data_IF_422218497810
#
_entry.id   IF_422218497810
#
_cell.length_a   1.000
_cell.length_b   1.000
_cell.length_c   1.000
_cell.angle_alpha   90.00
_cell.angle_beta   90.00
_cell.angle_gamma   90.00
#
_symmetry.space_group_name_H-M   'P 1'
#
loop_
_entity.id
_entity.type
_entity.pdbx_description
1 polymer ?
#
# COMPACT_ATOMS: atom_id res chain seq x y z
N UNK A 1 -5.57 -9.10 11.51
CA UNK A 1 -3.96 -9.21 11.48
C UNK A 1 -4.10 -7.21 11.77
N UNK A 2 -3.45 -7.29 12.89
CA UNK A 2 -3.17 -5.80 12.96
C UNK A 2 -1.30 -5.29 13.16
N UNK A 3 -1.26 -4.01 12.64
CA UNK A 3 0.19 -3.40 12.95
C UNK A 3 0.32 -2.23 13.70
N UNK A 4 1.20 -2.22 14.32
CA UNK A 4 1.16 -1.75 16.07
C UNK A 4 3.15 -1.39 15.91
N UNK A 5 3.59 -0.38 16.59
CA UNK A 5 4.40 0.01 17.26
C UNK A 5 4.94 0.43 18.54
N UNK A 6 5.61 0.28 19.07
CA UNK A 6 6.42 -0.23 20.41
C UNK A 6 8.03 -0.30 20.38
N UNK A 7 8.07 0.84 20.89
CA UNK A 7 9.96 1.35 20.60
C UNK A 7 10.41 1.49 21.53
N UNK A 8 10.13 2.77 22.12
CA UNK A 8 10.26 3.24 23.79
C UNK A 8 10.22 2.40 24.87
N UNK A 9 10.80 2.87 25.62
CA UNK A 9 10.64 1.93 27.02
C UNK A 9 8.80 2.40 27.42
N UNK A 10 8.92 3.52 27.65
CA UNK A 10 7.29 4.12 27.62
C UNK A 10 6.26 3.45 27.60
N UNK A 11 6.75 2.97 25.96
CA UNK A 11 5.46 2.23 24.41
C UNK A 11 5.77 1.07 25.71
N UNK A 12 6.86 0.21 25.29
CA UNK A 12 6.58 -0.85 25.83
C UNK A 12 6.26 -0.95 27.79
N UNK A 13 6.11 -0.50 28.28
CA UNK A 13 5.21 -0.34 29.49
C UNK A 13 3.84 -0.11 29.71
N UNK A 14 3.34 0.86 28.57
CA UNK A 14 1.76 0.72 28.01
C UNK A 14 1.66 -0.23 27.80
N UNK A 15 2.14 -0.83 26.56
CA UNK A 15 1.86 -2.44 26.37
C UNK A 15 1.72 -3.15 27.10
N UNK A 16 2.76 -3.94 27.61
CA UNK A 16 2.80 -4.78 28.75
C UNK A 16 1.26 -4.20 29.84
N UNK A 17 1.12 -3.17 30.32
CA UNK A 17 0.16 -2.98 31.37
C UNK A 17 -1.31 -3.22 30.29
N UNK A 18 -1.43 -2.81 28.88
CA UNK A 18 -2.82 -2.83 28.09
C UNK A 18 -3.19 -4.29 27.76
N UNK A 19 -1.96 -5.16 27.83
CA UNK A 19 -2.25 -6.88 27.50
C UNK A 19 -2.33 -7.37 28.73
N UNK A 20 -2.23 -6.74 30.17
CA UNK A 20 -2.37 -7.50 31.37
C UNK A 20 -0.95 -8.22 31.71
N UNK A 21 0.37 -7.60 31.67
CA UNK A 21 1.27 -8.18 31.27
C UNK A 21 2.26 -7.36 32.14
N UNK A 22 1.83 -6.66 32.97
CA UNK A 22 2.73 -5.54 33.68
C UNK A 22 3.75 -5.89 35.03
N UNK A 23 4.13 -6.87 34.96
CA UNK A 23 4.60 -8.23 35.64
C UNK A 23 5.97 -7.97 34.80
N UNK A 24 6.09 -8.06 33.95
CA UNK A 24 7.46 -8.42 32.68
C UNK A 24 8.17 -6.92 32.59
N UNK A 25 7.69 -5.67 33.03
CA UNK A 25 7.71 -4.70 32.89
C UNK A 25 9.23 -4.66 33.54
N UNK A 26 9.69 -4.65 34.51
CA UNK A 26 10.99 -5.24 35.40
C UNK A 26 11.58 -6.69 34.98
N UNK A 27 11.45 -7.09 34.18
CA UNK A 27 11.64 -8.62 33.82
C UNK A 27 13.46 -7.93 32.88
N UNK A 28 14.60 -8.15 33.51
CA UNK A 28 15.99 -8.05 33.05
C UNK A 28 15.76 -8.72 31.70
N UNK A 29 15.20 -9.32 31.02
CA UNK A 29 15.32 -9.21 29.43
C UNK A 29 14.46 -8.54 28.78
N UNK A 30 13.67 -7.62 29.25
CA UNK A 30 12.65 -6.58 28.63
C UNK A 30 12.49 -4.95 28.81
N UNK A 31 13.44 -5.12 29.99
CA UNK A 31 13.07 -3.70 31.00
C UNK A 31 14.30 -2.63 30.11
N UNK A 32 14.86 -2.85 29.46
CA UNK A 32 15.52 -1.59 28.18
C UNK A 32 15.63 -2.15 26.78
N UNK A 33 16.04 -1.29 25.86
CA UNK A 33 16.04 -1.30 24.39
C UNK A 33 17.10 -2.58 24.11
N UNK A 34 18.47 -2.36 24.82
CA UNK A 34 19.35 -3.30 25.18
C UNK A 34 19.32 -4.89 24.90
N UNK A 35 18.12 -5.18 26.33
CA UNK A 35 18.53 -6.42 26.79
C UNK A 35 16.96 -6.86 25.70
N UNK A 36 16.21 -6.21 25.18
CA UNK A 36 14.93 -6.56 23.94
C UNK A 36 15.78 -6.92 22.64
N UNK A 37 16.63 -6.38 22.64
CA UNK A 37 17.30 -6.79 21.64
C UNK A 37 18.39 -8.25 21.67
N UNK A 38 19.22 -8.20 23.10
CA UNK A 38 19.31 -9.33 23.07
C UNK A 38 18.41 -10.37 23.19
N UNK A 39 17.05 -10.05 23.35
CA UNK A 39 16.28 -11.73 23.84
C UNK A 39 15.07 -11.10 22.96
N UNK A 40 15.35 -10.74 21.86
CA UNK A 40 14.46 -10.46 20.42
C UNK A 40 13.46 -11.76 20.59
N UNK A 41 13.76 -12.91 20.16
CA UNK A 41 13.18 -13.91 19.92
C UNK A 41 11.66 -13.92 21.27
N UNK A 42 12.55 -14.21 22.58
CA UNK A 42 11.34 -14.29 23.45
C UNK A 42 10.11 -12.80 23.30
N UNK A 43 10.99 -11.90 23.10
CA UNK A 43 10.51 -10.27 23.11
C UNK A 43 9.01 -10.60 22.10
N UNK A 44 9.29 -11.20 20.95
CA UNK A 44 8.31 -11.46 19.92
C UNK A 44 7.43 -12.17 20.70
N UNK A 45 7.74 -13.31 21.47
CA UNK A 45 6.85 -14.36 22.20
C UNK A 45 5.87 -13.24 22.80
N UNK A 46 6.06 -12.85 23.37
CA UNK A 46 5.63 -11.56 24.27
C UNK A 46 4.71 -10.78 23.92
N UNK A 47 5.18 -10.15 22.96
CA UNK A 47 4.17 -9.44 21.56
C UNK A 47 3.51 -9.84 21.24
N UNK A 48 3.48 -11.18 21.03
CA UNK A 48 2.41 -11.67 19.77
C UNK A 48 1.36 -12.58 20.56
N UNK A 49 2.00 -13.34 21.89
CA UNK A 49 0.63 -14.04 22.25
C UNK A 49 -0.53 -13.75 22.80
N UNK A 50 -0.55 -12.55 23.30
CA UNK A 50 -1.97 -11.32 23.65
C UNK A 50 -2.76 -11.22 22.61
N UNK A 51 -2.19 -10.98 21.40
CA UNK A 51 -2.62 -10.67 20.13
C UNK A 51 -4.39 -11.59 19.96
N UNK A 52 -3.91 -13.10 20.05
CA UNK A 52 -5.04 -14.10 19.80
C UNK A 52 -6.12 -13.70 20.88
N UNK A 53 -6.29 -13.29 21.93
CA UNK A 53 -7.07 -13.27 22.78
C UNK A 53 -8.32 -12.51 22.60
N UNK A 54 -8.08 -11.66 21.66
CA UNK A 54 -9.16 -10.55 20.93
C UNK A 54 -9.04 -10.03 19.79
N UNK A 55 -10.02 -9.82 19.18
CA UNK A 55 -10.50 -9.22 17.63
C UNK A 55 -9.19 -8.30 17.54
N UNK A 56 -9.12 -7.88 16.19
CA UNK A 56 -8.40 -6.63 15.64
C UNK A 56 -8.89 -5.66 15.87
N UNK A 57 -10.35 -5.26 16.15
CA UNK A 57 -10.64 -4.14 16.36
C UNK A 57 -10.57 -3.35 18.12
N UNK A 58 -10.73 -4.68 18.97
CA UNK A 58 -10.68 -4.33 20.29
C UNK A 58 -9.28 -4.16 20.73
N UNK A 59 -8.56 -5.06 20.01
CA UNK A 59 -6.81 -4.65 20.39
C UNK A 59 -6.74 -2.89 19.27
N UNK A 60 -7.21 -2.83 18.57
CA UNK A 60 -6.96 -1.22 18.37
C UNK A 60 -7.47 -0.07 19.27
N UNK A 61 -8.45 -0.55 19.65
CA UNK A 61 -9.22 0.32 21.05
C UNK A 61 -8.08 0.48 22.13
N UNK A 62 -7.72 -0.54 22.40
CA UNK A 62 -7.28 -1.01 23.76
C UNK A 62 -5.43 -0.38 23.48
N UNK A 63 -5.16 -0.44 22.26
CA UNK A 63 -3.93 -0.09 21.92
C UNK A 63 -3.90 1.29 21.77
N UNK A 64 -4.87 2.51 20.93
CA UNK A 64 -4.92 3.40 21.06
C UNK A 64 -5.52 4.14 22.22
N UNK A 65 -6.00 3.79 23.24
CA UNK A 65 -6.25 4.12 24.48
C UNK A 65 -5.00 4.19 25.75
N UNK A 66 -4.41 3.14 25.10
CA UNK A 66 -3.03 3.59 25.80
C UNK A 66 -1.86 3.94 25.08
N UNK A 67 -2.66 5.36 24.44
CA UNK A 67 -1.34 6.10 23.40
C UNK A 67 -0.53 5.49 22.62
N UNK A 68 -0.78 4.19 22.03
CA UNK A 68 0.13 3.41 20.87
C UNK A 68 -0.17 3.14 19.90
N UNK A 69 0.63 3.78 18.68
CA UNK A 69 0.20 3.74 17.28
C UNK A 69 -0.65 2.42 16.73
N UNK A 70 -1.85 2.01 16.31
CA UNK A 70 -2.50 0.73 16.25
C UNK A 70 -3.45 1.01 14.72
N UNK A 71 -3.07 0.22 14.03
CA UNK A 71 -3.46 0.22 12.71
C UNK A 71 -4.11 -1.15 12.54
N UNK A 72 -5.32 -1.35 11.66
CA UNK A 72 -5.59 -2.87 11.24
C UNK A 72 -4.80 -2.88 9.70
N UNK A 73 -4.44 -4.34 9.25
CA UNK A 73 -3.67 -5.12 8.33
C UNK A 73 -4.52 -4.93 7.33
N UNK A 74 -4.73 -3.95 5.93
CA UNK A 74 -5.38 -4.30 5.10
C UNK A 74 -5.41 -5.04 4.19
N UNK A 75 -6.48 -5.90 3.42
CA UNK A 75 -6.11 -6.39 2.19
C UNK A 75 -6.78 -5.18 0.90
N UNK A 76 -6.10 -5.80 -0.59
CA UNK A 76 -6.75 -5.09 -1.56
C UNK A 76 -8.06 -4.75 -1.28
N UNK A 77 -8.82 -5.82 -0.96
CA UNK A 77 -10.53 -5.39 -1.27
C UNK A 77 -10.49 -4.12 0.24
N UNK A 78 -9.83 -4.49 1.43
CA UNK A 78 -10.63 -3.32 2.63
C UNK A 78 -9.58 -1.98 2.44
N UNK A 79 -8.67 -2.39 1.35
CA UNK A 79 -8.14 -0.56 1.83
C UNK A 79 -8.96 0.36 1.25
N UNK A 80 -9.80 0.01 -0.07
CA UNK A 80 -10.37 1.00 -0.58
C UNK A 80 -11.38 1.68 0.45
N UNK A 81 -11.39 0.82 1.57
CA UNK A 81 -12.64 1.13 2.58
C UNK A 81 -11.85 2.02 4.00
N UNK A 82 -10.34 2.31 4.00
CA UNK A 82 -10.01 2.82 5.00
C UNK A 82 -10.24 4.64 4.89
N UNK A 83 -10.83 4.97 6.06
CA UNK A 83 -11.19 6.25 6.23
C UNK A 83 -10.54 7.86 5.98
N UNK A 84 -9.11 7.10 6.05
CA UNK A 84 -8.02 7.95 5.83
C UNK A 84 -7.76 8.26 4.49
N UNK A 85 -7.60 7.09 3.63
CA UNK A 85 -7.49 7.03 2.37
C UNK A 85 -8.23 7.65 1.32
N UNK A 86 -9.91 7.49 2.05
CA UNK A 86 -11.28 7.77 1.44
C UNK A 86 -10.93 10.00 2.15
N UNK A 87 -10.52 10.15 2.98
CA UNK A 87 -10.61 11.31 3.00
C UNK A 87 -9.38 12.10 2.20
N UNK A 88 -8.60 11.47 2.08
CA UNK A 88 -7.49 12.14 0.96
C UNK A 88 -7.44 12.20 -0.38
N UNK A 89 -8.48 11.28 -1.09
CA UNK A 89 -8.46 11.02 -2.11
C UNK A 89 -7.56 10.65 -2.69
N UNK A 90 -7.13 9.29 -2.24
CA UNK A 90 -5.91 8.43 -2.58
C UNK A 90 -6.79 7.36 -3.98
N UNK A 91 -7.59 7.45 -4.01
CA UNK A 91 -8.29 6.36 -4.89
C UNK A 91 -9.52 6.68 -5.43
N UNK A 92 -8.85 6.97 -6.97
CA UNK A 92 -9.81 7.17 -7.67
C UNK A 92 -10.54 6.21 -8.65
N UNK A 93 -11.80 6.29 -9.14
CA UNK A 93 -12.53 5.50 -10.17
C UNK A 93 -12.59 6.09 -11.20
N UNK A 94 -12.61 5.13 -12.49
CA UNK A 94 -12.22 5.88 -14.05
C UNK A 94 -12.90 4.58 -14.69
N UNK A 95 -13.88 5.01 -15.81
CA UNK A 95 -14.07 4.05 -16.77
C UNK A 95 -13.06 3.94 -17.71
N UNK A 96 -12.04 2.63 -17.88
CA UNK A 96 -10.50 2.46 -18.94
C UNK A 96 -11.71 2.50 -20.06
N UNK A 97 -11.21 2.43 -21.44
CA UNK A 97 -11.65 2.03 -22.76
C UNK A 97 -11.78 0.66 -23.30
N UNK A 98 -10.22 -0.54 -22.56
CA UNK A 98 -10.61 -1.53 -22.82
C UNK A 98 -11.22 -2.33 -21.69
N UNK A 99 -10.94 -2.11 -19.61
CA UNK A 99 -10.82 -3.16 -19.05
C UNK A 99 -12.02 -2.56 -18.09
N UNK A 100 -12.98 -1.46 -18.62
CA UNK A 100 -14.13 -1.57 -17.68
C UNK A 100 -13.71 -0.61 -16.59
N UNK A 101 -14.77 -0.69 -15.38
CA UNK A 101 -14.72 0.35 -14.45
C UNK A 101 -12.89 0.05 -13.57
N UNK A 102 -12.26 0.95 -13.63
CA UNK A 102 -10.96 0.72 -12.81
C UNK A 102 -10.73 1.35 -11.90
N UNK A 103 -10.28 1.32 -10.71
CA UNK A 103 -9.64 1.75 -9.50
C UNK A 103 -8.16 2.40 -9.79
N UNK A 104 -7.72 3.68 -9.73
CA UNK A 104 -6.55 3.39 -9.77
C UNK A 104 -5.84 4.67 -8.39
N UNK A 105 -5.00 4.39 -8.30
CA UNK A 105 -4.28 5.20 -7.23
C UNK A 105 -3.49 6.45 -7.98
N UNK A 106 -3.95 7.97 -7.52
CA UNK A 106 -3.43 9.20 -7.81
C UNK A 106 -1.52 9.26 -7.66
N UNK A 107 -1.20 10.23 -7.72
CA UNK A 107 0.02 10.77 -7.52
C UNK A 107 0.24 10.75 -5.64
N UNK A 108 0.73 10.58 -5.13
CA UNK A 108 0.84 10.59 -3.62
C UNK A 108 1.70 11.72 -3.21
N UNK A 109 2.73 12.73 -4.04
CA UNK A 109 3.39 13.35 -4.33
C UNK A 109 2.33 14.63 -5.03
N UNK A 110 2.63 15.48 -3.82
CA UNK A 110 1.95 16.79 -4.33
C UNK A 110 3.21 18.13 -4.76
N UNK A 111 3.17 19.25 -5.35
CA UNK A 111 3.48 20.00 -5.74
C UNK A 111 2.76 21.51 -5.45
N UNK A 112 3.28 21.98 -4.88
CA UNK A 112 2.42 23.78 -4.11
C UNK A 112 1.23 23.36 -4.26
N UNK A 113 1.18 22.42 -3.10
CA UNK A 113 -0.29 21.56 -3.00
C UNK A 113 -1.39 20.78 -4.19
N UNK A 114 -0.64 21.48 -5.43
CA UNK A 114 -1.38 20.55 -6.23
C UNK A 114 -0.84 18.80 -6.52
N UNK A 115 -1.86 17.93 -6.61
CA UNK A 115 -1.54 16.64 -7.04
C UNK A 115 -1.34 16.77 -8.98
N UNK A 116 -0.73 15.98 -9.03
CA UNK A 116 -0.18 15.50 -10.32
C UNK A 116 -0.85 14.31 -10.97
N UNK A 117 -1.72 15.13 -11.58
CA UNK A 117 -3.36 14.23 -12.67
C UNK A 117 -2.65 13.06 -12.94
N UNK A 118 -3.05 12.20 -13.12
CA UNK A 118 -2.79 10.55 -14.23
C UNK A 118 -3.17 11.23 -15.85
N UNK A 119 -2.42 11.62 -16.49
CA UNK A 119 -3.43 12.28 -17.65
C UNK A 119 -3.95 11.22 -18.74
N UNK A 120 -3.14 9.88 -18.51
CA UNK A 120 -3.99 8.80 -19.78
C UNK A 120 -3.79 7.28 -18.36
N UNK A 121 -5.20 6.35 -18.73
CA UNK A 121 -5.28 5.36 -18.54
C UNK A 121 -4.26 4.19 -19.27
N UNK A 122 -3.67 3.36 -18.95
CA UNK A 122 -2.55 2.30 -18.81
C UNK A 122 -3.10 1.56 -20.77
N UNK A 123 -2.84 1.91 -21.61
CA UNK A 123 -2.97 1.77 -22.75
C UNK A 123 -2.52 -0.03 -22.97
N UNK A 124 -3.45 -0.64 -24.12
CA UNK A 124 -2.68 -2.06 -24.57
C UNK A 124 -1.49 -1.97 -25.27
N UNK A 125 -0.66 -3.08 -25.43
CA UNK A 125 0.54 -2.76 -25.99
C UNK A 125 0.67 -2.46 -27.46
N UNK A 126 1.67 -1.84 -27.74
CA UNK A 126 1.23 -0.56 -29.64
C UNK A 126 0.09 -0.04 -29.51
N UNK A 127 -0.11 0.69 -28.89
CA UNK A 127 -1.85 1.48 -28.85
C UNK A 127 -0.93 2.51 -29.52
N UNK A 128 0.09 3.54 -29.34
CA UNK A 128 0.51 4.65 -29.68
C UNK A 128 1.49 4.44 -30.36
N UNK A 129 2.07 2.94 -31.18
CA UNK A 129 3.03 2.81 -32.17
C UNK A 129 2.78 3.40 -33.33
N UNK A 130 1.48 3.57 -33.95
CA UNK A 130 1.48 4.65 -34.87
C UNK A 130 1.95 6.13 -35.07
N UNK A 131 1.71 6.97 -34.04
CA UNK A 131 1.96 8.02 -33.64
C UNK A 131 3.11 8.39 -32.99
N UNK A 132 4.18 7.42 -32.55
CA UNK A 132 5.17 7.24 -32.34
C UNK A 132 6.07 7.34 -33.40
N UNK A 133 5.61 6.27 -34.50
CA UNK A 133 6.28 5.98 -35.83
C UNK A 133 6.40 7.34 -36.59
N UNK A 134 5.15 7.68 -36.72
CA UNK A 134 4.64 8.89 -37.66
C UNK A 134 5.77 10.39 -37.17
N UNK A 135 5.60 10.30 -35.79
CA UNK A 135 6.35 11.24 -35.07
C UNK A 135 7.49 11.68 -35.33
N UNK A 136 8.44 10.15 -35.72
CA UNK A 136 9.84 9.78 -35.75
C UNK A 136 10.15 10.08 -37.45
N UNK A 137 9.05 10.18 -38.55
CA UNK A 137 9.18 10.29 -39.70
C UNK A 137 8.73 9.16 -40.68
N UNK A 138 8.50 8.11 -39.89
CA UNK A 138 8.48 7.07 -41.18
C UNK A 138 7.12 7.07 -41.40
N UNK A 139 7.16 6.94 -42.78
CA UNK A 139 5.41 7.06 -43.78
C UNK A 139 4.52 5.40 -43.30
N UNK A 140 3.95 5.08 -44.68
CA UNK A 140 2.30 4.41 -43.76
C UNK A 140 3.33 2.52 -44.47
N UNK A 141 3.89 2.98 -45.19
CA UNK A 141 4.41 1.76 -45.68
C UNK A 141 5.68 1.35 -44.87
N UNK A 142 6.63 2.45 -44.63
CA UNK A 142 7.54 1.86 -43.57
C UNK A 142 7.15 1.18 -42.54
N UNK A 143 6.25 1.54 -41.70
CA UNK A 143 5.23 1.67 -40.56
C UNK A 143 4.68 0.03 -40.49
N UNK A 144 3.89 0.11 -42.09
CA UNK A 144 3.80 -1.36 -41.93
C UNK A 144 4.69 -2.65 -42.11
N UNK A 145 5.84 -2.32 -42.55
CA UNK A 145 6.65 -2.92 -43.41
C UNK A 145 7.11 -3.47 -41.61
N UNK A 146 7.53 -2.78 -40.76
CA UNK A 146 7.84 -2.25 -39.50
C UNK A 146 6.93 -3.54 -38.63
N UNK A 147 5.38 -3.49 -38.94
CA UNK A 147 4.45 -4.28 -38.00
C UNK A 147 4.83 -5.67 -38.79
N UNK A 148 4.74 -6.24 -40.40
CA UNK A 148 4.14 -7.11 -40.86
C UNK A 148 6.13 -8.10 -40.06
N UNK A 149 7.04 -6.99 -39.86
CA UNK A 149 8.41 -7.85 -39.39
C UNK A 149 8.74 -8.35 -37.95
N UNK A 150 7.18 -8.03 -37.26
CA UNK A 150 6.80 -7.72 -35.85
C UNK A 150 7.94 -7.30 -35.15
N UNK A 151 8.64 -6.16 -35.96
CA UNK A 151 9.75 -5.06 -35.19
C UNK A 151 8.59 -4.12 -34.63
N UNK A 152 7.17 -3.70 -34.98
CA UNK A 152 6.38 -3.10 -34.01
C UNK A 152 4.94 -3.85 -34.63
N UNK A 153 4.29 -3.23 -32.69
CA UNK A 153 3.41 -4.17 -32.35
C UNK A 153 1.80 -3.07 -32.49
N UNK A 154 0.70 -2.97 -32.94
CA UNK A 154 -0.50 -2.02 -33.07
C UNK A 154 -1.71 -3.55 -32.17
N UNK A 155 -2.54 -2.55 -31.57
CA UNK A 155 -3.78 -3.02 -31.10
C UNK A 155 -4.41 -3.83 -32.10
N UNK A 156 -4.37 -5.08 -31.65
CA UNK A 156 -5.84 -5.70 -32.54
C UNK A 156 -7.41 -4.92 -32.72
N UNK A 157 -8.06 -5.31 -34.17
CA UNK A 157 -9.15 -4.39 -34.51
C UNK A 157 -10.33 -4.50 -33.55
N UNK A 158 -10.12 -4.99 -32.28
CA UNK A 158 -11.36 -5.32 -30.91
C UNK A 158 -10.84 -4.51 -30.01
N UNK A 159 -9.80 -3.90 -29.87
CA UNK A 159 -9.58 -2.73 -28.82
C UNK A 159 -10.52 -1.45 -29.07
N UNK A 160 -11.44 -0.49 -28.38
CA UNK A 160 -11.60 0.51 -28.55
C UNK A 160 -10.63 1.25 -28.00
N UNK A 161 -10.87 2.46 -29.19
CA UNK A 161 -10.18 3.55 -28.74
C UNK A 161 -11.13 4.48 -27.42
#
# INVERSE_FOLDING_TARGET
YISFTINTDPQVRAFLSATGRAALVDDPRFNSVAARTENIAAWFEVRGAPLTEKTTDEWIAILRAADLAAMPCHTLETLQQDPHLKAVGLIDYEDHPTEGRTASIRASVRVDGATLDRRTPAAPCGWDSRDVLAALGFDQDEVRSLIDARAAQIPTHNDPR
#
